data_IF_938104541573
#
_entry.id   IF_938104541573
#
_cell.length_a   1.000
_cell.length_b   1.000
_cell.length_c   1.000
_cell.angle_alpha   90.00
_cell.angle_beta   90.00
_cell.angle_gamma   90.00
#
_symmetry.space_group_name_H-M   'P 1'
#
loop_
_entity.id
_entity.type
_entity.pdbx_description
1 polymer ?
#
# COMPACT_ATOMS: atom_id res chain seq x y z
N UNK A 1 -42.66 -19.91 20.59
CA UNK A 1 -41.57 -18.98 21.11
C UNK A 1 -40.44 -19.39 20.45
N UNK A 2 -39.87 -20.59 20.21
CA UNK A 2 -38.60 -21.30 19.95
C UNK A 2 -38.17 -20.74 18.41
N UNK A 3 -38.68 -20.55 17.74
CA UNK A 3 -38.35 -19.81 16.19
C UNK A 3 -37.99 -18.40 15.76
N UNK A 4 -38.34 -17.43 16.81
CA UNK A 4 -38.40 -16.35 16.88
C UNK A 4 -36.82 -16.25 16.90
N UNK A 5 -36.74 -16.99 17.98
CA UNK A 5 -34.94 -16.73 18.76
C UNK A 5 -33.85 -17.02 17.88
N UNK A 6 -34.37 -18.25 16.86
CA UNK A 6 -33.59 -19.19 15.71
C UNK A 6 -33.15 -17.79 14.81
N UNK A 7 -34.68 -17.35 13.85
CA UNK A 7 -34.13 -16.41 13.12
C UNK A 7 -33.60 -14.69 13.75
N UNK A 8 -33.65 -14.63 15.51
CA UNK A 8 -32.82 -13.80 15.47
C UNK A 8 -31.22 -13.46 15.72
N UNK A 9 -30.89 -14.80 15.82
CA UNK A 9 -29.59 -15.15 15.89
C UNK A 9 -28.86 -15.73 14.74
N UNK A 10 -29.79 -15.92 13.37
CA UNK A 10 -29.38 -16.10 12.31
C UNK A 10 -29.26 -14.56 11.76
N UNK A 11 -30.33 -13.19 12.07
CA UNK A 11 -30.38 -12.23 11.59
C UNK A 11 -28.63 -11.16 12.22
N UNK A 12 -28.60 -11.51 13.27
CA UNK A 12 -27.36 -11.23 14.18
C UNK A 12 -26.37 -11.50 12.87
N UNK A 13 -26.15 -12.71 13.22
CA UNK A 13 -24.99 -13.48 12.42
C UNK A 13 -24.93 -12.85 10.80
N UNK A 14 -25.68 -12.50 10.54
CA UNK A 14 -26.08 -11.96 9.09
C UNK A 14 -25.67 -10.42 8.97
N UNK A 15 -25.89 -9.67 9.89
CA UNK A 15 -25.34 -8.57 10.08
C UNK A 15 -24.48 -8.00 10.99
N UNK A 16 -23.71 -9.20 11.25
CA UNK A 16 -22.17 -9.14 12.11
C UNK A 16 -21.29 -9.55 10.60
N UNK A 17 -21.60 -10.59 10.12
CA UNK A 17 -20.99 -10.43 8.33
C UNK A 17 -20.91 -9.44 7.69
N UNK A 18 -22.17 -8.71 7.38
CA UNK A 18 -22.05 -7.47 6.75
C UNK A 18 -21.35 -6.10 7.58
N UNK A 19 -21.61 -6.32 8.96
CA UNK A 19 -20.72 -5.29 9.37
C UNK A 19 -19.16 -5.49 8.78
N UNK A 20 -19.35 -6.66 9.17
CA UNK A 20 -17.51 -7.16 8.88
C UNK A 20 -16.92 -6.93 7.93
N UNK A 21 -17.56 -7.03 6.30
CA UNK A 21 -17.85 -6.94 5.06
C UNK A 21 -17.61 -5.21 4.89
N UNK A 22 -18.49 -4.16 5.93
CA UNK A 22 -18.90 -2.85 5.81
C UNK A 22 -17.36 -2.52 6.78
N UNK A 23 -17.04 -3.13 7.75
CA UNK A 23 -15.47 -2.45 8.30
C UNK A 23 -14.03 -2.82 7.21
N UNK A 24 -14.41 -3.89 6.61
CA UNK A 24 -13.15 -4.09 5.32
C UNK A 24 -13.50 -2.64 4.54
N UNK A 25 -14.81 -2.45 4.14
CA UNK A 25 -15.08 -1.50 2.80
C UNK A 25 -15.06 0.09 3.65
N UNK A 26 -14.68 0.43 4.83
CA UNK A 26 -14.35 1.96 4.80
C UNK A 26 -13.21 2.53 5.07
N UNK A 27 -12.71 2.98 4.28
CA UNK A 27 -11.17 3.44 3.73
C UNK A 27 -10.23 2.53 3.77
N UNK A 28 -10.67 1.61 3.04
CA UNK A 28 -9.89 0.60 2.70
C UNK A 28 -7.71 0.98 2.60
N UNK A 29 -7.09 1.24 2.84
CA UNK A 29 -5.15 1.68 2.43
C UNK A 29 -5.44 0.53 1.59
N UNK A 30 -6.26 -0.95 1.30
CA UNK A 30 -5.59 -2.00 0.35
C UNK A 30 -6.35 -1.57 -1.01
N UNK A 31 -7.26 -0.86 -0.95
CA UNK A 31 -7.55 -0.10 -2.03
C UNK A 31 -7.14 0.81 -2.58
N UNK A 32 -6.67 2.10 -1.82
CA UNK A 32 -5.71 3.11 -1.82
C UNK A 32 -4.41 2.53 -2.65
N UNK A 33 -4.00 1.45 -1.80
CA UNK A 33 -2.78 1.45 -2.36
C UNK A 33 -2.44 0.45 -3.74
N UNK A 34 -3.39 -0.19 -3.92
CA UNK A 34 -3.87 -1.04 -4.95
C UNK A 34 -4.07 0.04 -6.51
N UNK A 35 -5.00 0.99 -5.96
CA UNK A 35 -5.16 2.22 -7.25
C UNK A 35 -3.43 3.17 -7.35
N UNK A 36 -2.97 3.34 -5.99
CA UNK A 36 -1.43 3.65 -5.92
C UNK A 36 -0.42 3.31 -6.61
N UNK A 37 -0.30 2.25 -6.71
CA UNK A 37 0.50 1.05 -7.69
C UNK A 37 -0.09 0.72 -8.61
N UNK A 38 -0.96 1.81 -9.67
CA UNK A 38 -1.11 0.99 -11.29
C UNK A 38 -0.18 1.35 -12.24
N UNK A 39 0.58 2.60 -11.75
CA UNK A 39 2.28 2.90 -12.79
C UNK A 39 2.83 1.51 -12.83
N UNK A 40 3.25 1.20 -11.46
CA UNK A 40 4.04 -0.33 -11.54
C UNK A 40 3.62 -1.75 -11.61
N UNK A 41 1.82 -1.60 -11.92
CA UNK A 41 1.42 -3.02 -12.63
C UNK A 41 1.50 -2.86 -13.43
N UNK A 42 1.55 -1.84 -14.79
CA UNK A 42 2.06 -1.73 -16.22
C UNK A 42 3.85 -2.22 -16.40
N UNK A 43 4.43 -1.86 -15.43
CA UNK A 43 5.91 -2.66 -15.52
C UNK A 43 5.82 -4.14 -15.09
N UNK A 44 5.02 -4.70 -15.33
CA UNK A 44 4.94 -6.10 -14.27
C UNK A 44 5.99 -7.41 -14.78
N UNK A 45 5.94 -7.06 -16.31
CA UNK A 45 7.09 -7.88 -17.22
C UNK A 45 8.46 -7.25 -16.64
N UNK A 46 9.09 -6.37 -16.41
CA UNK A 46 9.94 -5.51 -15.91
C UNK A 46 10.10 -5.96 -14.59
N UNK A 47 9.50 -6.51 -14.10
CA UNK A 47 9.01 -6.23 -11.75
C UNK A 47 9.27 -7.69 -11.89
N UNK A 48 9.11 -8.56 -13.01
CA UNK A 48 9.51 -10.25 -12.48
C UNK A 48 7.50 -10.36 -11.64
N UNK A 49 6.73 -10.01 -12.12
CA UNK A 49 5.12 -9.95 -11.17
C UNK A 49 4.69 -9.13 -10.77
N UNK A 50 3.06 -9.25 -10.75
CA UNK A 50 2.91 -8.62 -9.82
C UNK A 50 3.30 -8.03 -8.36
N UNK A 51 3.43 -9.23 -7.45
CA UNK A 51 3.82 -8.93 -6.45
C UNK A 51 5.34 -7.84 -6.16
N UNK A 52 6.21 -8.04 -6.83
CA UNK A 52 6.98 -7.22 -7.08
C UNK A 52 6.83 -5.83 -7.74
N UNK A 53 5.42 -5.13 -8.13
CA UNK A 53 5.24 -4.25 -8.47
C UNK A 53 4.34 -3.62 -7.40
N UNK A 54 3.86 -4.40 -6.70
CA UNK A 54 3.21 -4.01 -5.56
C UNK A 54 4.03 -4.18 -4.09
N UNK A 55 5.35 -4.71 -4.29
CA UNK A 55 6.14 -4.40 -3.39
C UNK A 55 6.89 -2.77 -3.43
N UNK A 56 7.19 -2.85 -5.03
CA UNK A 56 7.77 -1.40 -5.15
C UNK A 56 7.12 -0.38 -5.18
N UNK A 57 5.47 -0.39 -5.49
CA UNK A 57 4.76 0.68 -4.61
C UNK A 57 4.82 0.65 -3.09
N UNK A 58 4.81 -0.40 -2.17
CA UNK A 58 4.42 -0.46 -1.11
C UNK A 58 5.43 0.68 -0.38
N UNK A 59 7.18 0.46 -1.59
CA UNK A 59 8.27 0.72 -0.62
C UNK A 59 7.83 2.55 -1.04
N UNK A 60 7.69 2.60 -2.17
CA UNK A 60 7.06 4.50 -2.73
C UNK A 60 6.30 5.16 -1.70
N UNK A 61 5.42 4.40 -1.13
CA UNK A 61 4.66 4.64 -0.01
C UNK A 61 5.15 5.33 0.99
N UNK A 62 6.16 4.16 1.65
CA UNK A 62 7.01 4.53 2.77
C UNK A 62 7.77 5.37 2.76
N UNK A 63 8.40 5.32 1.67
CA UNK A 63 9.52 6.72 1.02
C UNK A 63 9.62 7.59 1.17
N UNK A 64 7.88 8.01 1.17
CA UNK A 64 7.53 9.56 1.06
C UNK A 64 7.74 10.17 2.90
N UNK A 65 7.80 9.44 3.63
CA UNK A 65 8.85 9.56 4.43
C UNK A 65 9.94 9.12 5.12
N UNK A 66 10.81 9.57 3.87
CA UNK A 66 12.38 9.57 4.06
C UNK A 66 12.62 10.66 2.78
N UNK A 67 13.90 11.17 3.47
CA UNK A 67 14.36 11.97 2.39
C UNK A 67 14.86 11.52 1.03
N UNK A 68 15.62 12.81 0.24
CA UNK A 68 15.77 11.92 -1.02
C UNK A 68 16.62 11.15 -1.03
N UNK A 69 17.91 11.56 -0.76
CA UNK A 69 19.07 10.26 -0.49
C UNK A 69 18.74 8.70 -0.19
N UNK A 70 17.98 9.27 1.02
CA UNK A 70 17.77 8.02 1.49
C UNK A 70 17.01 6.65 1.03
N UNK A 71 15.86 7.36 -0.07
CA UNK A 71 15.06 6.21 -0.40
C UNK A 71 15.27 6.07 -1.90
N UNK A 72 16.58 7.11 -2.73
CA UNK A 72 17.33 6.57 -3.56
C UNK A 72 18.33 5.77 -3.90
N UNK A 73 18.93 5.72 -1.96
CA UNK A 73 19.76 4.45 -2.11
C UNK A 73 19.14 3.36 -2.33
N UNK A 74 17.82 2.98 -1.39
CA UNK A 74 17.49 1.85 -1.16
C UNK A 74 16.34 1.72 -2.26
N UNK A 75 16.04 2.30 -3.09
CA UNK A 75 15.68 2.29 -4.86
C UNK A 75 16.42 1.52 -5.59
N UNK A 76 17.81 1.66 -5.40
CA UNK A 76 18.85 1.04 -6.71
C UNK A 76 18.77 -0.03 -5.88
N UNK A 77 18.80 -0.17 -4.77
CA UNK A 77 19.08 -1.49 -4.11
C UNK A 77 18.18 -2.56 -4.33
N UNK A 78 16.99 -2.09 -4.49
CA UNK A 78 15.68 -2.95 -4.67
C UNK A 78 15.45 -3.47 -5.95
N UNK A 79 16.14 -2.64 -6.89
CA UNK A 79 16.05 -2.77 -8.38
C UNK A 79 17.35 -3.36 -8.68
N UNK A 80 18.29 -3.49 -8.11
CA UNK A 80 19.54 -4.59 -8.70
C UNK A 80 18.79 -6.02 -8.41
N UNK A 81 18.09 -6.85 -7.94
CA UNK A 81 17.12 -7.78 -8.18
C UNK A 81 16.97 -8.05 -9.50
N UNK A 82 16.32 -6.84 -10.34
CA UNK A 82 15.34 -7.25 -11.74
C UNK A 82 16.67 -7.02 -12.92
N UNK A 83 16.80 -7.94 -13.20
CA UNK A 83 17.73 -7.84 -14.57
C UNK A 83 17.31 -7.16 -16.19
N UNK A 84 17.39 -5.96 -15.30
CA UNK A 84 17.14 -4.62 -16.54
C UNK A 84 17.61 -3.71 -17.17
N UNK A 85 17.08 -3.68 -18.50
CA UNK A 85 18.45 -2.46 -19.15
C UNK A 85 18.49 -1.25 -18.44
N UNK A 86 19.11 0.08 -18.63
CA UNK A 86 19.70 1.01 -18.54
C UNK A 86 18.29 1.34 -18.43
N UNK A 87 17.79 1.79 -19.66
CA UNK A 87 16.44 2.61 -20.27
C UNK A 87 15.18 2.05 -18.96
N UNK A 88 15.16 0.73 -18.90
CA UNK A 88 14.04 -0.05 -17.72
C UNK A 88 14.59 1.01 -17.00
N UNK A 89 15.44 0.61 -15.87
CA UNK A 89 15.96 1.31 -14.31
C UNK A 89 15.27 2.45 -14.44
N UNK A 90 15.74 3.69 -15.64
CA UNK A 90 15.58 4.97 -15.54
C UNK A 90 14.33 5.10 -15.23
N UNK A 91 13.43 4.38 -16.29
CA UNK A 91 11.74 4.63 -16.31
C UNK A 91 11.12 3.82 -15.21
N UNK A 92 11.91 3.17 -14.29
CA UNK A 92 11.18 2.13 -13.24
C UNK A 92 11.50 3.58 -11.98
N UNK A 93 12.72 4.41 -12.27
CA UNK A 93 12.98 5.16 -10.84
C UNK A 93 12.44 6.66 -11.30
N UNK A 94 11.62 6.94 -12.72
CA UNK A 94 11.16 7.94 -12.71
C UNK A 94 9.69 7.81 -12.13
N UNK A 95 9.02 6.63 -12.50
CA UNK A 95 8.01 6.54 -12.39
C UNK A 95 7.62 6.28 -10.32
N UNK A 96 9.01 5.29 -9.62
CA UNK A 96 8.59 5.40 -8.04
C UNK A 96 8.91 7.12 -7.68
N UNK A 97 9.72 7.66 -8.10
CA UNK A 97 9.62 9.43 -7.88
C UNK A 97 8.88 9.78 -7.97
N UNK A 98 7.73 10.09 -9.05
CA UNK A 98 6.78 10.45 -9.10
C UNK A 98 5.24 10.13 -8.28
N UNK A 99 5.65 8.49 -7.70
CA UNK A 99 4.58 8.17 -6.93
C UNK A 99 5.10 9.00 -5.81
N UNK A 100 6.38 8.65 -5.34
CA UNK A 100 6.57 9.38 -3.68
C UNK A 100 5.99 10.85 -3.68
N UNK A 101 6.16 11.69 -4.74
CA UNK A 101 5.91 12.97 -4.97
C UNK A 101 4.32 13.25 -5.00
N UNK A 102 3.36 12.33 -5.65
CA UNK A 102 2.23 12.14 -5.46
C UNK A 102 1.38 11.82 -4.53
N UNK A 103 2.33 10.92 -3.35
CA UNK A 103 1.73 10.65 -2.16
C UNK A 103 1.77 11.35 -1.22
N UNK A 104 2.95 12.30 -1.50
CA UNK A 104 2.93 13.80 -0.57
C UNK A 104 1.57 14.51 -1.00
N UNK A 105 1.54 15.11 -2.51
CA UNK A 105 0.68 15.99 -2.53
C UNK A 105 -1.04 15.44 -2.32
N UNK A 106 -1.04 14.33 -2.61
CA UNK A 106 -2.90 13.67 -2.44
C UNK A 106 -3.21 13.13 -1.19
N UNK A 107 -2.20 12.74 -0.32
CA UNK A 107 -2.25 12.11 0.48
C UNK A 107 -1.09 12.76 1.90
N UNK A 108 -1.58 13.94 2.32
CA UNK A 108 -0.51 14.53 2.70
C UNK A 108 -0.89 14.33 4.46
N UNK A 109 -1.85 14.24 4.92
CA UNK A 109 -2.50 13.85 6.26
C UNK A 109 -2.32 12.29 6.26
N UNK A 110 -2.28 11.37 5.62
CA UNK A 110 -1.92 10.04 5.58
C UNK A 110 -0.46 9.78 6.34
N UNK A 111 -0.48 9.72 8.01
CA UNK A 111 0.92 8.64 8.15
C UNK A 111 0.68 7.76 7.94
N UNK A 112 -0.28 6.54 7.67
CA UNK A 112 0.62 5.30 7.77
C UNK A 112 1.27 4.67 7.25
N UNK A 113 2.10 4.24 7.64
CA UNK A 113 3.19 3.29 7.43
C UNK A 113 2.86 1.81 7.28
N UNK A 114 3.06 1.28 5.40
CA UNK A 114 2.57 -0.03 5.75
C UNK A 114 3.80 -0.94 6.06
N UNK A 115 3.35 -1.61 7.01
CA UNK A 115 3.93 -2.32 7.99
C UNK A 115 4.31 -4.39 7.32
N UNK A 116 2.64 -4.84 6.60
CA UNK A 116 2.71 -6.15 6.22
C UNK A 116 1.69 -5.48 4.98
N UNK A 117 2.22 -6.28 3.74
CA UNK A 117 0.87 -7.20 2.91
C UNK A 117 0.98 -8.26 2.08
N UNK A 118 -0.20 -8.20 1.78
CA UNK A 118 0.20 -9.92 1.15
C UNK A 118 -0.99 -9.40 -0.30
N UNK A 119 -0.27 -10.00 -1.01
CA UNK A 119 -1.15 -9.52 -3.00
C UNK A 119 -1.60 -11.05 -2.76
N UNK A 120 -2.92 -11.36 -3.07
CA UNK A 120 -3.38 -12.74 -3.96
C UNK A 120 -3.97 -12.71 -5.56
N UNK A 121 -3.48 -13.46 -6.53
CA UNK A 121 -4.19 -12.97 -7.48
C UNK A 121 -5.11 -14.22 -8.05
N UNK A 122 -6.12 -13.65 -8.39
CA UNK A 122 -7.60 -14.55 -8.36
C UNK A 122 -8.38 -14.36 -9.60
N UNK A 123 -8.33 -15.02 -10.62
CA UNK A 123 -9.12 -15.36 -11.55
C UNK A 123 -8.77 -13.26 -12.94
N UNK A 124 -7.52 -13.21 -12.51
CA UNK A 124 -6.72 -12.02 -13.52
C UNK A 124 -7.32 -10.95 -12.41
N UNK A 125 -7.37 -10.88 -10.87
CA UNK A 125 -7.85 -9.50 -10.83
C UNK A 125 -6.81 -9.61 -8.81
N UNK A 126 -6.09 -8.90 -9.07
CA UNK A 126 -5.37 -8.88 -7.63
C UNK A 126 -6.56 -8.15 -6.82
N UNK A 127 -6.02 -8.78 -5.64
CA UNK A 127 -6.45 -8.48 -4.60
C UNK A 127 -5.15 -8.34 -3.53
N UNK A 128 -5.25 -7.29 -2.66
CA UNK A 128 -4.55 -6.73 -1.44
C UNK A 128 -5.15 -6.99 -0.44
N UNK A 129 -4.34 -6.78 0.24
CA UNK A 129 -4.37 -7.01 1.87
C UNK A 129 -3.40 -6.35 2.61
N UNK A 130 -3.56 -5.32 3.17
CA UNK A 130 -2.49 -4.44 4.36
C UNK A 130 -2.85 -4.19 5.68
N UNK A 131 -1.29 -3.93 6.41
CA UNK A 131 -1.65 -4.14 7.55
C UNK A 131 -0.14 -2.34 7.41
N UNK A 132 -1.08 -1.35 8.83
CA UNK A 132 -0.33 -0.42 8.61
C UNK A 132 -0.58 0.39 10.16
N UNK A 133 0.63 0.74 9.82
CA UNK A 133 0.59 1.62 11.96
C UNK A 133 1.19 3.23 11.28
N UNK A 134 0.42 3.93 11.87
CA UNK A 134 0.68 5.64 12.14
C UNK A 134 2.05 5.73 12.74
N UNK A 135 2.82 6.51 11.45
CA UNK A 135 4.36 7.06 11.87
C UNK A 135 4.10 7.95 13.38
N UNK A 136 4.60 7.44 14.50
CA UNK A 136 5.00 8.27 15.00
C UNK A 136 6.11 8.74 15.18
N UNK A 137 6.89 9.90 15.66
CA UNK A 137 8.19 10.39 15.89
C UNK A 137 9.06 8.79 16.56
N UNK A 138 8.53 7.90 16.72
CA UNK A 138 9.51 6.70 17.64
C UNK A 138 9.90 6.01 16.42
N UNK A 139 8.79 5.91 15.21
CA UNK A 139 8.96 5.24 13.63
C UNK A 139 10.07 6.21 12.58
N UNK A 140 10.18 7.47 13.05
CA UNK A 140 10.22 8.82 11.78
C UNK A 140 12.04 9.36 13.11
N UNK A 141 13.32 8.90 12.79
CA UNK A 141 13.91 9.71 13.91
C UNK A 141 14.36 11.03 13.63
N UNK A 142 14.18 11.58 12.33
CA UNK A 142 14.50 13.06 11.99
C UNK A 142 13.45 13.57 10.79
N UNK A 143 11.86 13.95 11.07
CA UNK A 143 11.17 15.38 10.94
C UNK A 143 11.18 16.58 11.70
N UNK A 144 12.20 17.22 11.03
CA UNK A 144 12.18 18.46 12.01
C UNK A 144 10.85 19.28 12.16
N UNK A 145 9.65 18.85 11.02
CA UNK A 145 8.85 19.30 10.59
C UNK A 145 7.61 19.05 10.92
N UNK A 146 6.87 18.46 12.26
CA UNK A 146 5.49 18.41 12.19
C UNK A 146 5.10 19.12 12.84
N UNK A 147 3.85 20.16 12.67
CA UNK A 147 3.23 20.54 13.71
C UNK A 147 3.31 20.38 15.18
N UNK A 148 3.88 20.63 15.97
CA UNK A 148 3.34 20.57 17.49
C UNK A 148 2.06 20.72 17.59
N UNK A 149 1.02 19.69 18.37
CA UNK A 149 0.03 19.94 18.73
C UNK A 149 0.16 21.39 19.67
#
# INVERSE_FOLDING_TARGET
MADKTKQEKKLKKRLEAIKQRKTEAADDLSDVLLKFCRPLLQEVQNLNGEDNAVGLGVFAWNAAFLTRDRWTANLKRSLEQFSLSADAQETLEGIVEEMIRQKKLMYPNDLRVITHYEVKIENNTIALTVESRVAKKNLLPRFNEMPAD
#
